data_IF_100899868309
#
_entry.id   IF_100899868309
#
_cell.length_a   1.000
_cell.length_b   1.000
_cell.length_c   1.000
_cell.angle_alpha   90.00
_cell.angle_beta   90.00
_cell.angle_gamma   90.00
#
_symmetry.space_group_name_H-M   'P 1'
#
loop_
_entity.id
_entity.type
_entity.pdbx_description
1 polymer ?
#
# COMPACT_ATOMS: atom_id res chain seq x y z
N UNK A 1 4.89 -3.06 -13.82
CA UNK A 1 4.58 -1.33 -13.72
C UNK A 1 3.28 -1.23 -12.53
N UNK A 2 3.65 -1.03 -11.34
CA UNK A 2 2.65 -1.21 -10.52
C UNK A 2 3.61 -1.07 -9.25
N UNK A 3 4.56 0.43 -9.46
CA UNK A 3 5.52 0.67 -8.29
C UNK A 3 4.88 1.45 -6.90
N UNK A 4 3.73 1.52 -6.74
CA UNK A 4 2.95 2.33 -6.23
C UNK A 4 3.59 2.17 -4.58
N UNK A 5 3.68 1.43 -4.07
CA UNK A 5 4.25 0.49 -3.11
C UNK A 5 5.71 0.99 -2.55
N UNK A 6 6.92 0.67 -3.76
CA UNK A 6 7.78 1.66 -3.49
C UNK A 6 8.03 3.09 -3.74
N UNK A 7 6.89 4.01 -4.58
CA UNK A 7 6.94 5.16 -4.17
C UNK A 7 6.53 5.48 -2.63
N UNK A 8 5.85 4.70 -2.26
CA UNK A 8 5.00 4.94 -1.50
C UNK A 8 6.23 4.78 0.34
N UNK A 9 6.83 3.69 0.08
CA UNK A 9 7.74 3.75 0.90
C UNK A 9 9.06 4.35 0.91
N UNK A 10 9.30 4.71 -0.30
CA UNK A 10 10.32 5.69 -0.56
C UNK A 10 10.40 6.70 -0.72
N UNK A 11 9.05 7.27 -0.16
CA UNK A 11 8.37 8.68 0.02
C UNK A 11 8.63 9.11 1.29
N UNK A 12 9.77 10.21 1.35
CA UNK A 12 9.65 11.46 2.39
C UNK A 12 8.15 11.31 3.21
N UNK A 13 9.01 11.60 4.49
CA UNK A 13 7.36 11.82 5.45
C UNK A 13 6.74 13.54 4.93
N UNK A 14 7.30 14.64 4.39
CA UNK A 14 6.53 15.60 3.63
C UNK A 14 5.76 15.08 2.64
N UNK A 15 6.24 14.34 1.38
CA UNK A 15 5.10 13.62 0.67
C UNK A 15 4.16 12.38 1.02
N UNK A 16 4.75 11.66 2.20
CA UNK A 16 3.55 10.96 2.77
C UNK A 16 2.28 11.93 3.14
N UNK A 17 2.52 12.68 3.95
CA UNK A 17 1.58 14.12 4.55
C UNK A 17 0.76 14.17 3.04
N UNK A 18 1.56 15.12 1.87
CA UNK A 18 0.69 15.76 0.97
C UNK A 18 -0.10 14.27 0.29
N UNK A 19 0.11 13.61 0.25
CA UNK A 19 -0.05 12.00 -0.52
C UNK A 19 0.19 12.00 -2.22
N UNK A 20 1.43 12.43 -2.39
CA UNK A 20 2.05 12.41 -3.76
C UNK A 20 3.45 12.23 -3.65
N UNK A 21 3.93 12.13 -4.58
CA UNK A 21 5.47 12.63 -5.16
C UNK A 21 5.49 12.95 -6.67
N UNK A 22 6.43 13.92 -6.88
CA UNK A 22 6.70 14.12 -8.23
C UNK A 22 8.07 13.20 -8.56
N UNK A 23 8.16 12.46 -9.90
CA UNK A 23 8.65 11.90 -10.67
C UNK A 23 9.16 12.66 -11.62
N UNK A 24 10.71 12.81 -11.66
CA UNK A 24 11.35 13.80 -12.27
C UNK A 24 11.53 13.65 -13.21
N UNK A 25 11.60 12.41 -14.16
CA UNK A 25 12.15 11.55 -15.40
C UNK A 25 11.05 11.67 -16.33
N UNK A 26 9.48 11.92 -15.57
CA UNK A 26 8.19 11.40 -16.83
C UNK A 26 7.53 12.81 -16.24
N UNK A 27 7.87 13.74 -15.54
CA UNK A 27 7.57 14.67 -14.94
C UNK A 27 5.91 14.64 -14.68
N UNK A 28 5.57 13.28 -13.74
CA UNK A 28 4.35 12.84 -13.52
C UNK A 28 4.02 13.46 -11.93
N UNK A 29 3.15 13.64 -11.39
CA UNK A 29 2.51 13.61 -10.05
C UNK A 29 2.54 12.32 -10.09
N UNK A 30 2.56 11.55 -8.82
CA UNK A 30 1.63 10.44 -8.88
C UNK A 30 1.06 10.48 -7.47
N UNK A 31 -0.44 9.96 -7.36
CA UNK A 31 -0.91 10.01 -6.33
C UNK A 31 -0.22 8.51 -5.45
N UNK A 32 0.17 8.58 -3.69
CA UNK A 32 0.33 7.59 -3.53
C UNK A 32 -0.23 6.96 -2.55
N UNK A 33 -1.41 6.86 -2.54
CA UNK A 33 -2.57 6.58 -2.29
C UNK A 33 -3.41 5.40 -3.41
N UNK A 34 -3.14 6.01 -4.71
CA UNK A 34 -3.80 4.83 -5.75
C UNK A 34 -2.87 4.93 -6.95
N UNK A 35 -1.78 5.73 -6.85
CA UNK A 35 -0.95 5.55 -8.66
C UNK A 35 -1.18 6.20 -9.41
N UNK A 36 -2.40 6.70 -9.26
CA UNK A 36 -2.88 7.76 -10.33
C UNK A 36 -1.81 8.36 -10.56
N UNK A 37 -1.51 9.12 -12.21
CA UNK A 37 -0.71 10.01 -12.36
C UNK A 37 -0.74 11.26 -13.51
N UNK A 38 -0.52 12.38 -12.94
CA UNK A 38 -1.22 13.41 -13.73
C UNK A 38 0.49 14.53 -14.28
N UNK A 39 0.45 14.26 -15.58
CA UNK A 39 1.17 15.08 -16.59
C UNK A 39 1.76 16.56 -16.27
N UNK A 40 2.46 16.80 -15.67
CA UNK A 40 3.25 18.34 -15.37
C UNK A 40 2.56 19.20 -17.71
N UNK A 41 2.11 20.41 -16.89
CA UNK A 41 1.98 21.02 -18.04
C UNK A 41 0.67 20.48 -18.84
N UNK A 42 0.14 18.91 -18.64
CA UNK A 42 -1.36 19.09 -18.60
C UNK A 42 -2.01 19.90 -17.90
N UNK A 43 -3.34 20.42 -18.49
CA UNK A 43 -4.77 21.43 -17.60
C UNK A 43 -5.23 20.15 -17.47
N UNK A 44 -6.18 19.74 -16.44
CA UNK A 44 -7.04 18.96 -15.98
C UNK A 44 -8.44 19.84 -15.94
N UNK A 45 -9.42 19.35 -16.24
CA UNK A 45 -10.68 19.56 -15.86
C UNK A 45 -11.91 19.54 -15.14
N UNK A 46 -12.51 19.89 -14.08
CA UNK A 46 -13.04 19.02 -12.77
C UNK A 46 -14.36 20.14 -12.67
N UNK A 47 -15.73 19.98 -13.00
CA UNK A 47 -16.71 20.54 -12.85
C UNK A 47 -16.72 21.84 -13.60
N UNK A 48 -16.13 22.70 -14.70
CA UNK A 48 -15.72 23.53 -15.17
C UNK A 48 -15.21 24.37 -14.64
N UNK A 49 -13.99 23.97 -13.72
CA UNK A 49 -12.92 24.56 -13.29
C UNK A 49 -11.33 23.86 -13.38
N UNK A 50 -10.39 24.60 -14.67
CA UNK A 50 -9.31 24.38 -15.17
C UNK A 50 -8.03 24.23 -13.66
N UNK A 51 -7.05 22.78 -13.58
CA UNK A 51 -5.97 23.42 -12.87
C UNK A 51 -4.85 22.52 -13.23
N UNK A 52 -4.41 22.75 -13.24
CA UNK A 52 -2.46 22.55 -13.13
C UNK A 52 -2.92 21.02 -12.43
N UNK A 53 -1.45 19.96 -12.93
CA UNK A 53 -1.57 18.40 -12.44
C UNK A 53 -1.60 18.32 -11.27
N UNK A 54 -0.62 19.76 -10.73
CA UNK A 54 -0.49 19.70 -8.91
C UNK A 54 -1.38 19.52 -8.59
N UNK A 55 -2.10 20.69 -8.93
CA UNK A 55 -3.29 21.15 -7.93
C UNK A 55 -4.29 19.69 -8.31
N UNK A 56 -4.60 19.67 -9.26
CA UNK A 56 -5.60 18.33 -9.67
C UNK A 56 -4.81 16.99 -8.66
N UNK A 57 -3.86 16.93 -8.85
CA UNK A 57 -3.60 15.66 -8.05
C UNK A 57 -3.53 15.91 -6.30
N UNK A 58 -3.87 16.88 -5.79
CA UNK A 58 -4.16 17.28 -4.39
C UNK A 58 -5.85 17.23 -4.35
N UNK A 59 -6.39 17.45 -5.37
CA UNK A 59 -8.00 17.53 -5.45
C UNK A 59 -8.38 16.56 -5.76
N UNK A 60 -8.21 15.53 -6.28
CA UNK A 60 -7.86 14.09 -6.39
C UNK A 60 -8.08 13.34 -5.34
N UNK A 61 -6.60 13.55 -4.77
CA UNK A 61 -6.37 12.81 -2.96
C UNK A 61 -7.93 13.06 -2.12
N UNK A 62 -8.25 14.78 -2.31
CA UNK A 62 -9.54 14.97 -1.14
C UNK A 62 -11.04 14.34 -1.63
N UNK A 63 -11.43 14.18 -3.55
CA UNK A 63 -12.28 13.56 -3.43
C UNK A 63 -12.22 11.97 -3.54
N UNK A 64 -10.94 11.52 -3.82
CA UNK A 64 -10.97 9.91 -4.15
C UNK A 64 -10.48 9.27 -2.76
N UNK A 65 -9.90 10.06 -1.75
CA UNK A 65 -9.36 9.33 -0.68
C UNK A 65 -9.78 10.29 0.46
N UNK A 66 -10.64 10.79 0.54
CA UNK A 66 -11.46 11.64 1.50
C UNK A 66 -9.82 12.72 1.94
N UNK A 67 -9.04 12.04 2.43
CA UNK A 67 -7.72 13.05 2.96
C UNK A 67 -6.78 11.91 3.16
N UNK A 68 -4.67 12.23 2.93
CA UNK A 68 -4.48 11.43 2.98
C UNK A 68 -3.81 10.90 4.80
N UNK A 69 -4.67 11.82 5.54
CA UNK A 69 -4.81 11.62 6.92
C UNK A 69 -5.72 10.23 7.27
N UNK A 70 -6.98 10.27 6.79
CA UNK A 70 -7.40 8.92 6.50
C UNK A 70 -7.40 7.67 5.91
N UNK A 71 -6.36 8.09 4.86
CA UNK A 71 -6.03 6.95 3.97
C UNK A 71 -4.75 6.49 4.86
N UNK A 72 -4.26 6.64 5.25
CA UNK A 72 -2.71 6.53 6.51
C UNK A 72 -3.49 5.63 7.64
N UNK A 73 -4.27 6.57 8.64
CA UNK A 73 -5.12 5.60 9.21
C UNK A 73 -5.70 4.20 8.20
N UNK A 74 -6.06 4.28 7.76
CA UNK A 74 -7.29 3.34 7.19
C UNK A 74 -5.99 1.72 6.92
N UNK A 75 -4.79 2.38 6.82
CA UNK A 75 -3.83 0.92 6.37
C UNK A 75 -3.83 0.13 7.79
N UNK A 76 -3.30 -1.54 7.29
CA UNK A 76 -3.41 -2.20 8.44
C UNK A 76 -2.44 -1.80 9.94
N UNK A 77 -2.45 -2.68 10.80
CA UNK A 77 -1.90 -2.36 12.52
C UNK A 77 -0.65 -2.75 11.93
N UNK A 78 -0.03 -3.28 11.26
CA UNK A 78 1.03 -4.14 10.52
C UNK A 78 1.80 -3.15 10.07
N UNK A 79 1.63 -2.26 9.46
CA UNK A 79 1.87 -0.99 8.66
C UNK A 79 1.65 -0.10 9.41
N UNK A 80 0.54 0.76 10.31
CA UNK A 80 0.81 1.66 11.20
C UNK A 80 1.53 1.84 12.50
N UNK A 81 1.34 0.19 13.02
CA UNK A 81 1.42 0.21 14.03
C UNK A 81 0.48 0.49 15.28
N UNK A 82 -0.76 0.67 14.87
CA UNK A 82 -1.51 1.41 15.76
C UNK A 82 -3.04 0.11 15.83
N UNK A 83 -3.44 0.45 16.97
CA UNK A 83 -4.38 -0.68 17.10
C UNK A 83 -5.96 0.05 16.80
N UNK A 84 -6.85 -0.52 16.75
CA UNK A 84 -8.46 0.05 16.56
C UNK A 84 -8.61 1.19 17.69
N UNK A 85 -8.40 0.61 18.68
CA UNK A 85 -8.58 1.86 19.67
C UNK A 85 -7.77 2.98 19.13
N UNK A 86 -6.12 2.78 19.11
CA UNK A 86 -5.40 4.24 19.31
C UNK A 86 -5.68 4.42 17.60
N UNK A 87 -6.46 4.44 16.75
CA UNK A 87 -6.99 4.66 15.27
C UNK A 87 -8.06 5.80 15.88
N UNK A 88 -8.80 5.18 16.55
CA UNK A 88 -10.25 6.09 16.66
C UNK A 88 -9.59 7.23 18.02
N UNK A 89 -8.65 6.91 18.54
CA UNK A 89 -7.72 8.21 19.53
C UNK A 89 -7.47 9.33 18.35
N UNK A 90 -6.52 8.80 17.24
CA UNK A 90 -6.09 9.80 16.66
C UNK A 90 -7.39 10.84 15.10
N UNK A 91 -7.90 10.27 15.03
CA UNK A 91 -9.51 10.11 14.50
C UNK A 91 -9.71 12.01 15.17
N UNK A 92 -10.25 11.57 16.74
CA UNK A 92 -10.56 12.68 17.77
C UNK A 92 -9.74 13.80 18.14
N UNK A 93 -8.28 13.01 18.00
CA UNK A 93 -7.48 14.10 18.05
C UNK A 93 -7.24 15.82 16.80
N UNK A 94 -6.93 14.65 15.53
CA UNK A 94 -7.44 15.55 14.39
C UNK A 94 -8.80 16.34 14.40
N UNK A 95 -9.64 15.66 14.56
CA UNK A 95 -10.90 16.83 14.86
C UNK A 95 -11.09 17.54 16.04
N UNK A 96 -9.59 17.83 16.66
CA UNK A 96 -9.72 18.94 17.84
C UNK A 96 -10.04 18.17 18.96
N UNK A 97 -10.82 17.20 19.19
CA UNK A 97 -11.64 16.92 20.60
C UNK A 97 -10.99 17.50 21.34
N UNK A 98 -11.62 17.91 23.00
CA UNK A 98 -10.71 17.97 23.91
C UNK A 98 -11.08 16.73 24.68
N UNK A 99 -10.72 16.20 25.79
CA UNK A 99 -10.75 15.11 26.74
C UNK A 99 -12.46 14.98 27.30
N UNK A 100 -13.20 15.40 27.55
CA UNK A 100 -14.50 15.46 27.72
C UNK A 100 -15.51 14.67 26.74
N UNK A 101 -15.17 15.67 25.46
CA UNK A 101 -15.70 14.96 24.36
C UNK A 101 -15.73 13.95 23.75
N UNK A 102 -13.95 13.43 23.78
CA UNK A 102 -13.68 12.36 23.83
C UNK A 102 -14.37 11.33 24.59
N UNK A 103 -14.41 11.33 25.94
CA UNK A 103 -15.04 10.46 26.68
C UNK A 103 -17.09 10.11 26.21
N UNK A 104 -17.01 11.60 26.05
CA UNK A 104 -18.38 10.73 25.65
C UNK A 104 -18.84 9.88 24.39
N UNK A 105 -17.83 11.16 23.08
CA UNK A 105 -17.82 9.83 21.62
C UNK A 105 -17.70 8.57 21.59
N UNK A 106 -16.91 8.27 22.97
CA UNK A 106 -16.33 6.50 23.36
C UNK A 106 -17.49 5.98 23.46
N UNK A 107 -18.84 6.52 24.57
CA UNK A 107 -19.56 5.79 25.15
C UNK A 107 -18.56 4.96 26.36
N UNK A 108 -17.61 5.36 27.44
CA UNK A 108 -16.58 4.48 27.96
C UNK A 108 -15.40 5.28 27.99
N UNK A 109 -14.30 5.10 29.47
CA UNK A 109 -13.29 5.32 29.80
C UNK A 109 -13.43 6.60 30.82
N UNK A 110 -12.01 7.20 30.75
CA UNK A 110 -11.94 8.59 31.92
C UNK A 110 -10.95 9.51 31.11
N UNK A 111 -11.54 10.25 31.50
CA UNK A 111 -10.47 11.73 31.33
C UNK A 111 -9.17 11.43 31.17
N UNK A 112 -8.74 10.62 32.17
CA UNK A 112 -7.01 10.50 32.50
C UNK A 112 -6.47 9.04 31.36
N UNK A 113 -8.05 8.04 31.04
CA UNK A 113 -7.37 7.33 30.29
C UNK A 113 -6.90 7.89 28.89
N UNK A 114 -7.97 9.06 28.62
CA UNK A 114 -7.62 9.41 27.12
C UNK A 114 -6.12 10.44 27.44
N UNK A 115 -6.24 10.92 28.67
CA UNK A 115 -4.59 11.92 28.86
C UNK A 115 -3.73 10.82 28.51
N UNK A 116 -3.72 10.09 28.99
CA UNK A 116 -2.63 8.76 28.62
C UNK A 116 -2.42 8.46 27.20
N UNK A 117 -3.62 8.05 26.83
CA UNK A 117 -3.57 7.57 25.25
C UNK A 117 -2.85 9.02 24.28
N UNK A 118 -3.35 9.99 24.77
CA UNK A 118 -2.62 11.29 23.98
C UNK A 118 -0.83 11.07 24.06
N UNK A 119 -0.60 11.00 25.56
CA UNK A 119 0.96 10.97 26.18
C UNK A 119 1.74 10.08 25.75
N UNK A 120 1.00 8.60 25.68
CA UNK A 120 1.78 7.71 25.18
C UNK A 120 1.92 7.72 23.63
N UNK A 121 1.03 7.71 22.91
CA UNK A 121 0.94 9.11 21.14
C UNK A 121 1.53 9.71 20.50
N UNK A 122 1.76 10.45 21.52
CA UNK A 122 2.69 11.77 21.54
C UNK A 122 4.48 11.01 21.72
N UNK A 123 4.30 10.31 22.59
CA UNK A 123 5.94 9.90 23.23
C UNK A 123 6.21 8.54 21.75
N UNK A 124 5.73 7.73 21.54
CA UNK A 124 6.07 7.16 20.41
C UNK A 124 6.40 7.88 19.19
N UNK A 125 5.33 8.98 18.56
CA UNK A 125 5.76 9.75 17.65
C UNK A 125 7.47 10.33 17.79
N UNK A 126 7.87 10.75 18.98
CA UNK A 126 9.59 11.38 19.55
C UNK A 126 10.09 10.01 19.11
N UNK A 127 9.96 9.05 19.62
CA UNK A 127 10.44 7.70 19.43
C UNK A 127 10.69 7.15 18.54
N UNK A 128 9.54 7.53 17.34
CA UNK A 128 9.41 6.85 16.02
C UNK A 128 10.44 7.89 15.08
N UNK A 129 10.46 9.25 15.58
CA UNK A 129 11.24 10.23 14.53
C UNK A 129 12.63 9.71 14.82
N UNK A 130 13.07 9.88 16.29
CA UNK A 130 14.51 9.31 16.31
C UNK A 130 15.31 8.31 15.58
N UNK A 131 13.62 7.06 16.46
CA UNK A 131 14.76 5.93 15.16
C UNK A 131 15.00 6.05 14.03
N UNK A 132 13.58 6.70 13.00
CA UNK A 132 14.44 6.81 11.53
C UNK A 132 15.39 7.51 11.46
N UNK A 133 15.74 8.42 12.09
CA UNK A 133 17.26 9.27 11.62
C UNK A 133 18.38 8.48 12.20
N UNK A 134 17.62 7.57 12.97
CA UNK A 134 18.87 6.80 13.50
C UNK A 134 19.32 5.46 12.08
N UNK A 135 18.38 4.94 11.47
CA UNK A 135 18.04 3.95 10.81
C UNK A 135 18.45 4.75 9.21
N UNK A 136 18.33 5.85 9.10
CA UNK A 136 18.71 6.48 7.38
C UNK A 136 19.98 7.10 8.02
N UNK A 137 20.66 7.54 8.83
CA UNK A 137 22.00 7.44 9.26
C UNK A 137 23.07 6.32 9.29
N UNK A 138 22.46 4.73 9.53
CA UNK A 138 23.02 3.92 9.26
C UNK A 138 23.01 3.61 8.30
N UNK A 139 21.79 3.47 7.45
CA UNK A 139 22.24 2.65 5.70
C UNK A 139 22.80 3.61 4.89
N UNK A 140 23.17 5.20 5.36
CA UNK A 140 23.85 6.32 4.79
C UNK A 140 26.00 5.41 4.58
N UNK A 141 26.10 4.88 5.60
CA UNK A 141 27.39 4.29 6.15
C UNK A 141 28.08 2.84 5.34
N UNK A 142 25.66 2.19 5.14
CA UNK A 142 26.55 0.74 5.20
C UNK A 142 26.18 0.63 3.28
N UNK A 143 27.51 0.04 2.25
CA UNK A 143 27.33 0.13 1.14
C UNK A 143 26.82 -1.35 0.48
N UNK A 144 26.80 -2.32 1.64
CA UNK A 144 26.52 -3.37 1.36
C UNK A 144 25.17 -4.44 1.60
N UNK A 145 24.12 -3.36 2.37
CA UNK A 145 22.61 -4.15 2.58
C UNK A 145 22.01 -4.93 1.63
N UNK A 146 21.78 -6.14 1.68
CA UNK A 146 20.49 -6.28 0.61
C UNK A 146 19.50 -5.52 0.32
N UNK A 147 19.22 -5.43 -0.50
CA UNK A 147 17.58 -4.56 -0.63
C UNK A 147 16.84 -5.60 -0.81
N UNK A 148 16.12 -4.94 0.27
CA UNK A 148 14.62 -6.10 0.81
C UNK A 148 13.27 -5.11 -0.22
N UNK A 149 12.53 -6.23 -0.85
CA UNK A 149 11.58 -5.94 -1.77
C UNK A 149 10.51 -4.59 -0.98
N UNK A 150 9.80 -3.88 -1.29
CA UNK A 150 9.08 -3.19 -0.92
C UNK A 150 7.57 -4.32 -0.17
N UNK A 151 7.09 -3.92 0.86
CA UNK A 151 5.60 -4.77 1.17
C UNK A 151 4.25 -4.58 0.80
N UNK A 152 3.74 -4.72 0.04
CA UNK A 152 2.32 -3.98 -0.82
C UNK A 152 1.33 -3.43 0.51
N UNK A 153 0.79 -2.59 0.47
CA UNK A 153 0.40 -1.43 1.51
C UNK A 153 -1.11 -2.19 1.41
N UNK A 154 -1.28 -3.21 0.73
CA UNK A 154 -2.49 -3.96 1.01
C UNK A 154 -2.27 -5.64 1.57
N UNK A 155 -1.59 -5.85 1.88
CA UNK A 155 -1.09 -6.84 2.47
C UNK A 155 -1.29 -7.03 3.88
N UNK A 156 -2.15 -7.97 3.83
CA UNK A 156 -3.47 -8.59 5.18
C UNK A 156 -2.11 -9.56 6.62
N UNK A 157 -1.37 -9.77 5.66
CA UNK A 157 -0.15 -11.11 6.72
C UNK A 157 1.65 -10.41 6.57
N UNK A 158 1.77 -9.15 6.80
CA UNK A 158 2.97 -8.94 7.28
C UNK A 158 4.09 -9.81 8.09
N UNK A 159 4.22 -10.89 7.46
CA UNK A 159 5.54 -11.63 8.61
C UNK A 159 6.60 -12.05 7.71
N UNK A 160 7.36 -13.37 8.66
CA UNK A 160 8.93 -13.48 8.32
C UNK A 160 8.58 -13.71 6.52
N UNK A 161 7.65 -13.81 5.66
CA UNK A 161 7.40 -14.49 4.09
C UNK A 161 7.87 -13.14 3.11
N UNK A 162 7.81 -11.58 3.58
CA UNK A 162 8.16 -10.79 3.04
C UNK A 162 9.28 -10.40 3.40
N UNK A 163 10.12 -10.87 3.99
CA UNK A 163 11.52 -10.58 4.26
C UNK A 163 12.40 -11.10 2.63
N UNK A 164 11.80 -10.56 1.77
CA UNK A 164 12.72 -11.37 0.21
C UNK A 164 13.46 -9.90 -0.40
N UNK A 165 14.58 -10.25 -0.89
CA UNK A 165 15.93 -9.82 -1.24
C UNK A 165 15.35 -9.36 -2.80
N UNK A 166 15.58 -8.70 -3.51
CA UNK A 166 15.92 -8.46 -4.74
C UNK A 166 16.54 -9.48 -5.85
N UNK A 167 17.55 -10.11 -5.38
CA UNK A 167 18.77 -11.18 -5.55
C UNK A 167 17.51 -12.39 -5.08
N UNK A 168 17.07 -13.11 -3.96
CA UNK A 168 16.19 -14.12 -4.08
C UNK A 168 14.86 -13.88 -5.04
N UNK A 169 14.36 -12.73 -5.20
CA UNK A 169 13.11 -12.18 -6.18
C UNK A 169 13.50 -13.23 -7.30
N UNK A 170 14.58 -12.34 -7.93
CA UNK A 170 15.20 -12.75 -9.63
C UNK A 170 15.04 -14.51 -9.51
N UNK A 171 16.05 -14.73 -8.42
CA UNK A 171 16.24 -16.23 -8.88
C UNK A 171 15.17 -17.21 -8.25
N UNK A 172 14.15 -17.08 -7.64
CA UNK A 172 12.85 -17.52 -7.54
C UNK A 172 11.99 -17.29 -8.93
N UNK A 173 12.15 -16.21 -9.65
CA UNK A 173 11.11 -16.18 -10.66
C UNK A 173 11.55 -17.07 -11.36
N UNK A 174 13.21 -16.39 -12.01
CA UNK A 174 13.81 -17.82 -13.00
C UNK A 174 13.56 -19.17 -12.87
N UNK A 175 13.74 -19.44 -11.62
CA UNK A 175 13.74 -20.90 -11.00
C UNK A 175 12.34 -21.63 -11.69
N UNK A 176 11.24 -20.94 -11.18
CA UNK A 176 9.86 -21.08 -11.76
C UNK A 176 9.23 -20.65 -13.37
N UNK A 177 9.74 -19.37 -14.11
CA UNK A 177 9.33 -19.19 -14.94
C UNK A 177 9.95 -19.39 -16.39
N UNK A 178 10.63 -21.15 -16.54
CA UNK A 178 11.68 -21.05 -17.57
C UNK A 178 11.66 -20.71 -18.69
N UNK A 179 10.13 -20.46 -19.37
CA UNK A 179 10.25 -20.12 -20.56
C UNK A 179 10.34 -18.58 -20.79
N UNK A 180 10.59 -17.86 -19.77
CA UNK A 180 10.47 -16.36 -19.42
C UNK A 180 9.19 -15.85 -18.63
N UNK A 181 9.26 -14.36 -17.90
CA UNK A 181 8.38 -14.10 -16.86
C UNK A 181 6.82 -13.78 -17.35
N UNK A 182 6.73 -14.08 -19.25
CA UNK A 182 5.15 -14.57 -20.11
C UNK A 182 4.92 -15.66 -19.88
N UNK A 183 5.92 -16.69 -19.72
CA UNK A 183 5.57 -17.53 -19.98
C UNK A 183 4.97 -18.54 -18.99
N UNK A 184 4.31 -20.17 -19.33
CA UNK A 184 3.81 -20.60 -18.00
C UNK A 184 4.40 -21.01 -17.15
N UNK A 185 3.99 -21.16 -15.59
CA UNK A 185 4.34 -21.26 -14.33
C UNK A 185 4.77 -23.11 -14.35
N UNK A 186 6.22 -23.32 -14.38
CA UNK A 186 6.43 -24.49 -13.84
C UNK A 186 5.87 -25.56 -13.34
N UNK A 187 6.05 -24.89 -11.72
CA UNK A 187 5.59 -25.50 -10.64
C UNK A 187 5.26 -24.34 -9.19
N UNK A 188 3.94 -24.57 -9.18
CA UNK A 188 3.25 -23.86 -8.41
C UNK A 188 3.97 -24.23 -6.50
N UNK A 189 5.12 -23.35 -6.27
CA UNK A 189 5.67 -23.89 -4.99
C UNK A 189 4.79 -24.15 -3.71
N UNK A 190 5.21 -24.86 -2.68
CA UNK A 190 5.16 -25.17 -1.51
C UNK A 190 5.04 -23.86 -0.94
N UNK A 191 6.99 -23.76 -0.55
CA UNK A 191 7.12 -22.71 0.32
C UNK A 191 6.37 -21.46 0.11
N UNK A 192 5.72 -20.76 1.07
CA UNK A 192 4.91 -19.28 1.32
C UNK A 192 5.61 -18.22 0.89
N UNK A 193 6.99 -18.01 0.98
CA UNK A 193 8.21 -16.80 0.90
C UNK A 193 8.31 -17.41 -0.73
N UNK A 194 8.24 -18.15 -1.69
CA UNK A 194 8.20 -18.16 -3.02
C UNK A 194 7.30 -18.29 -3.62
N UNK A 195 5.48 -18.28 -3.28
CA UNK A 195 4.37 -18.08 -3.72
C UNK A 195 4.38 -16.79 -3.90
N UNK A 196 4.56 -16.20 -2.57
CA UNK A 196 4.63 -14.85 -2.39
C UNK A 196 5.16 -14.06 -3.43
N UNK A 197 6.29 -13.86 -4.16
CA UNK A 197 7.25 -14.02 -5.05
C UNK A 197 6.45 -14.14 -6.38
N UNK A 198 5.76 -15.17 -6.62
CA UNK A 198 4.95 -15.68 -7.95
C UNK A 198 3.45 -14.89 -8.01
N UNK A 199 3.09 -14.63 -6.78
CA UNK A 199 1.61 -13.96 -6.52
C UNK A 199 1.98 -12.21 -7.34
N UNK A 200 3.01 -11.70 -6.30
CA UNK A 200 3.48 -10.52 -6.74
C UNK A 200 3.78 -10.07 -8.04
N UNK A 201 4.69 -10.99 -8.55
CA UNK A 201 4.44 -11.35 -10.08
C UNK A 201 3.50 -11.25 -11.17
N UNK A 202 2.40 -12.07 -10.58
CA UNK A 202 1.25 -12.08 -11.25
C UNK A 202 0.35 -11.05 -11.28
N UNK A 203 0.22 -10.06 -10.26
CA UNK A 203 -0.57 -9.10 -10.05
C UNK A 203 0.11 -8.06 -11.17
N UNK A 204 1.08 -8.38 -11.76
CA UNK A 204 1.32 -7.05 -12.88
C UNK A 204 0.73 -7.52 -14.14
N UNK A 205 -0.12 -8.30 -14.59
CA UNK A 205 -0.81 -8.92 -15.69
C UNK A 205 -2.26 -8.70 -15.27
N UNK A 206 -2.35 -7.95 -14.21
CA UNK A 206 -3.94 -7.02 -14.29
C UNK A 206 -3.39 -5.25 -14.18
N UNK A 207 -4.54 -4.98 -14.97
CA UNK A 207 -4.61 -3.55 -15.07
C UNK A 207 -5.21 -3.34 -13.88
N UNK A 208 -5.02 -1.91 -12.85
CA UNK A 208 -5.11 -1.40 -11.95
C UNK A 208 -6.26 -1.08 -12.11
N UNK A 209 -6.78 -0.13 -13.06
CA UNK A 209 -8.10 0.79 -13.30
C UNK A 209 -9.02 -0.34 -13.74
N UNK A 210 -9.00 -1.52 -13.87
CA UNK A 210 -9.93 -2.18 -14.22
C UNK A 210 -10.57 -3.28 -13.33
N UNK A 211 -11.77 -3.49 -13.51
CA UNK A 211 -12.56 -4.28 -13.02
C UNK A 211 -13.04 -5.59 -13.86
N UNK A 212 -12.47 -6.92 -13.08
CA UNK A 212 -12.63 -8.14 -14.00
C UNK A 212 -13.59 -8.39 -13.75
N UNK A 213 -14.61 -9.90 -14.07
CA UNK A 213 -15.18 -10.63 -13.96
C UNK A 213 -14.59 -11.75 -13.41
N UNK A 214 -14.97 -12.76 -12.77
CA UNK A 214 -14.20 -14.45 -12.71
C UNK A 214 -13.78 -14.95 -13.62
N UNK A 215 -14.90 -14.69 -14.80
CA UNK A 215 -14.17 -15.71 -16.27
C UNK A 215 -12.72 -14.23 -16.99
N UNK A 216 -12.68 -13.28 -16.90
CA UNK A 216 -11.51 -12.70 -17.73
C UNK A 216 -10.11 -13.19 -16.28
N UNK A 217 -10.58 -13.11 -14.75
CA UNK A 217 -9.73 -13.15 -14.28
C UNK A 217 -9.24 -14.59 -14.43
N UNK A 218 -9.54 -15.97 -14.63
CA UNK A 218 -9.62 -16.81 -14.54
C UNK A 218 -8.50 -17.21 -15.80
N UNK A 219 -9.02 -16.75 -17.17
CA UNK A 219 -8.41 -16.13 -18.73
C UNK A 219 -7.02 -16.36 -18.50
N UNK A 220 -6.81 -15.10 -17.55
CA UNK A 220 -5.53 -14.63 -17.39
C UNK A 220 -5.17 -15.35 -16.83
N UNK A 221 -4.94 -16.05 -15.53
CA UNK A 221 -4.96 -16.86 -14.45
C UNK A 221 -4.39 -18.88 -15.46
N UNK A 222 -5.29 -18.88 -16.18
CA UNK A 222 -5.23 -20.06 -16.99
C UNK A 222 -4.13 -20.12 -17.92
N UNK A 223 -3.70 -19.03 -18.75
CA UNK A 223 -2.13 -18.82 -19.41
C UNK A 223 -1.30 -19.37 -18.96
N UNK A 224 -1.38 -19.05 -17.18
CA UNK A 224 -0.12 -19.24 -16.24
C UNK A 224 -0.16 -20.29 -15.40
N UNK A 225 -0.78 -21.09 -15.14
CA UNK A 225 -0.82 -22.36 -14.25
C UNK A 225 -2.66 -22.99 -14.78
N UNK A 226 -2.67 -24.22 -14.97
CA UNK A 226 -3.87 -25.14 -14.94
C UNK A 226 -4.56 -25.17 -13.64
N UNK A 227 -4.23 -24.79 -12.09
CA UNK A 227 -4.73 -24.33 -11.23
C UNK A 227 -4.97 -23.25 -11.05
N UNK A 228 -5.61 -22.30 -12.17
CA UNK A 228 -5.85 -20.82 -11.82
C UNK A 228 -6.80 -20.59 -10.87
N UNK A 229 -7.57 -21.57 -10.19
CA UNK A 229 -8.39 -21.62 -8.90
C UNK A 229 -7.44 -21.20 -7.77
N UNK A 230 -6.47 -21.77 -7.29
CA UNK A 230 -5.91 -21.58 -6.39
C UNK A 230 -5.00 -20.51 -6.45
N UNK A 231 -4.16 -19.82 -7.46
CA UNK A 231 -4.12 -19.23 -7.92
C UNK A 231 -4.55 -17.53 -7.33
N UNK A 232 -5.97 -17.63 -7.88
CA UNK A 232 -7.14 -16.57 -8.09
C UNK A 232 -7.23 -16.19 -6.40
N UNK A 233 -7.45 -17.80 -5.40
CA UNK A 233 -7.76 -17.61 -4.50
C UNK A 233 -6.39 -17.05 -3.56
N UNK A 234 -5.08 -17.34 -4.03
CA UNK A 234 -4.19 -16.83 -3.23
C UNK A 234 -4.04 -14.93 -3.32
N UNK A 235 -4.09 -14.74 -4.46
CA UNK A 235 -3.93 -13.28 -4.96
C UNK A 235 -5.29 -12.75 -3.62
N UNK A 236 -6.35 -13.21 -3.48
CA UNK A 236 -7.04 -12.66 -2.85
C UNK A 236 -6.65 -12.39 -1.18
N UNK A 237 -6.10 -13.97 -0.94
CA UNK A 237 -5.73 -14.01 0.45
C UNK A 237 -4.50 -13.35 1.25
N UNK A 238 -3.85 -13.07 0.08
CA UNK A 238 -2.67 -12.05 0.00
C UNK A 238 -2.65 -10.50 -0.01
N UNK A 239 -3.90 -10.49 -0.21
CA UNK A 239 -4.21 -8.62 -0.38
C UNK A 239 -3.70 -8.05 -1.80
N UNK A 240 -3.49 -9.09 -2.88
CA UNK A 240 -3.10 -8.58 -4.03
C UNK A 240 -4.23 -8.17 -4.94
N UNK A 241 -5.44 -8.90 -5.12
CA UNK A 241 -6.77 -8.57 -5.33
C UNK A 241 -7.55 -8.77 -4.02
N UNK A 242 -8.52 -7.98 -4.62
CA UNK A 242 -10.30 -7.83 -3.91
C UNK A 242 -11.68 -8.30 -4.79
N UNK A 243 -12.39 -8.85 -3.96
CA UNK A 243 -13.64 -9.29 -5.02
C UNK A 243 -15.06 -8.98 -4.37
N UNK A 244 -16.17 -9.01 -4.81
CA UNK A 244 -17.37 -8.70 -4.56
C UNK A 244 -17.78 -9.96 -3.46
N UNK A 245 -18.53 -9.78 -2.64
CA UNK A 245 -19.35 -10.73 -1.94
C UNK A 245 -19.69 -12.14 -3.04
N UNK A 246 -20.17 -11.86 -3.90
CA UNK A 246 -21.06 -12.77 -4.55
C UNK A 246 -20.08 -13.09 -5.65
N UNK A 247 -18.34 -12.78 -6.02
CA UNK A 247 -17.61 -12.98 -6.88
C UNK A 247 -18.11 -12.16 -8.31
N UNK A 248 -18.85 -11.76 -8.13
CA UNK A 248 -19.16 -10.94 -9.53
C UNK A 248 -18.49 -9.79 -10.10
N UNK A 249 -17.23 -9.46 -9.21
CA UNK A 249 -16.06 -8.59 -9.58
C UNK A 249 -15.05 -8.57 -8.47
N UNK A 250 -14.29 -8.61 -9.21
CA UNK A 250 -12.47 -8.65 -8.95
C UNK A 250 -11.87 -7.26 -9.05
N UNK A 251 -10.69 -7.03 -8.51
CA UNK A 251 -9.71 -5.57 -9.31
C UNK A 251 -8.69 -5.79 -8.09
N UNK A 252 -7.87 -5.14 -8.62
CA UNK A 252 -6.16 -4.91 -8.10
C UNK A 252 -6.52 -4.64 -6.75
N UNK A 253 -6.45 -4.80 -5.21
CA UNK A 253 -6.15 -4.01 -4.31
C UNK A 253 -5.09 -2.80 -4.14
N UNK A 254 -5.47 -1.79 -4.55
CA UNK A 254 -3.90 -0.57 -4.31
C UNK A 254 -4.18 0.03 -2.62
#
# INVERSE_FOLDING_TARGET
MNDISEWFWNATVEELKKGYVFEKDTEEYVCLACGEKFVKGIIYQEENVFYEAEKFTQLHIANEHISMFDYLLGLDKKLTGLTDLQKKMVQFFQMGLNDKEIVKEMDGGSTSTIRNHRFTLREKMKQAKVFLALMELSEEKATNQPKFLPIHRTATMVDQRYNITEEENEEVLKLHFTEGLEGPLSKFPKKQKRKLIILKHLVTKFDSNQKYTEKEVNEILENVYPDYVTLRRYLIEYGFLDRTSDGSQYWVKL
#
